data_IF_140705154786
#
_entry.id   IF_140705154786
#
_cell.length_a   1.000
_cell.length_b   1.000
_cell.length_c   1.000
_cell.angle_alpha   90.00
_cell.angle_beta   90.00
_cell.angle_gamma   90.00
#
_symmetry.space_group_name_H-M   'P 1'
#
loop_
_entity.id
_entity.type
_entity.pdbx_description
1 polymer ?
#
# COMPACT_ATOMS: atom_id res chain seq x y z
N UNK A 1 4.21 2.92 20.76
CA UNK A 1 3.01 1.48 20.37
C UNK A 1 1.83 2.08 20.39
N UNK A 2 1.29 3.08 20.64
CA UNK A 2 -0.21 3.58 20.31
C UNK A 2 -1.00 3.28 18.86
N UNK A 3 0.56 4.38 18.01
CA UNK A 3 0.26 4.02 16.54
C UNK A 3 0.48 3.12 15.53
N UNK A 4 1.46 1.98 16.44
CA UNK A 4 1.62 0.89 15.76
C UNK A 4 0.18 0.13 15.87
N UNK A 5 -0.27 0.11 16.60
CA UNK A 5 -1.43 -0.71 17.14
C UNK A 5 -3.13 0.21 16.40
N UNK A 6 -2.83 1.29 16.55
CA UNK A 6 -3.84 1.72 15.26
C UNK A 6 -3.85 1.59 13.89
N UNK A 7 -2.12 1.53 13.58
CA UNK A 7 -2.49 0.82 12.11
C UNK A 7 -2.39 -0.85 11.84
N UNK A 8 -2.51 -1.36 12.99
CA UNK A 8 -2.67 -2.72 12.77
C UNK A 8 -4.54 -2.52 12.62
N UNK A 9 -5.10 -2.22 13.80
CA UNK A 9 -6.58 -2.28 13.75
C UNK A 9 -6.79 -1.61 12.55
N UNK A 10 -6.64 -0.76 11.86
CA UNK A 10 -7.08 -0.19 10.78
C UNK A 10 -7.05 -0.89 10.14
N UNK A 11 -5.71 -1.83 9.56
CA UNK A 11 -5.94 -2.82 8.46
C UNK A 11 -6.54 -3.95 8.63
N UNK A 12 -7.11 -4.54 10.23
CA UNK A 12 -8.13 -4.91 10.46
C UNK A 12 -9.36 -4.92 9.93
N UNK A 13 -9.84 -3.78 9.60
CA UNK A 13 -10.34 -3.39 9.44
C UNK A 13 -11.99 -2.44 11.09
N UNK A 14 -10.66 -2.58 12.31
CA UNK A 14 -11.70 -1.82 13.26
C UNK A 14 -11.14 -0.16 13.42
N UNK A 15 -11.73 0.07 12.65
CA UNK A 15 -11.79 1.53 11.91
C UNK A 15 -11.75 2.52 13.46
N UNK A 16 -12.83 2.57 13.97
CA UNK A 16 -13.24 2.97 14.77
C UNK A 16 -11.86 3.44 15.82
N UNK A 17 -11.47 2.11 16.47
CA UNK A 17 -10.64 2.20 18.12
C UNK A 17 -9.35 2.32 17.08
N UNK A 18 -9.04 2.34 15.98
CA UNK A 18 -7.89 2.90 15.12
C UNK A 18 -7.75 3.92 14.97
N UNK A 19 -8.90 4.78 15.06
CA UNK A 19 -9.08 6.18 14.76
C UNK A 19 -9.26 6.62 16.19
N UNK A 20 -9.65 6.48 17.25
CA UNK A 20 -9.22 6.90 18.66
C UNK A 20 -8.14 7.03 19.03
N UNK A 21 -7.28 5.54 18.67
CA UNK A 21 -5.98 5.54 19.37
C UNK A 21 -5.13 6.52 18.74
N UNK A 22 -4.93 6.66 17.54
CA UNK A 22 -4.83 7.89 16.15
C UNK A 22 -4.73 9.41 16.84
N UNK A 23 -5.94 9.62 17.29
CA UNK A 23 -6.22 10.81 17.68
C UNK A 23 -5.72 11.19 19.51
N UNK A 24 -5.76 10.07 19.46
CA UNK A 24 -5.67 10.12 21.18
C UNK A 24 -3.65 10.35 21.04
N UNK A 25 -3.29 9.49 20.20
CA UNK A 25 -1.58 9.30 20.05
C UNK A 25 -1.23 11.08 19.35
N UNK A 26 -1.77 11.52 18.75
CA UNK A 26 -1.91 12.84 17.80
C UNK A 26 -2.04 13.88 19.91
N UNK A 27 -2.78 13.96 20.21
CA UNK A 27 -2.63 14.76 21.37
C UNK A 27 -1.62 14.63 22.31
N UNK A 28 -1.54 13.86 22.96
CA UNK A 28 -0.17 13.06 23.41
C UNK A 28 1.18 13.28 22.89
N UNK A 29 1.28 13.95 21.97
CA UNK A 29 2.73 14.42 20.76
C UNK A 29 2.56 15.33 19.57
N UNK A 30 1.74 16.76 21.02
CA UNK A 30 1.41 17.66 19.72
C UNK A 30 2.77 18.03 19.48
N UNK A 31 3.99 18.14 19.49
CA UNK A 31 5.53 18.88 18.80
C UNK A 31 5.31 18.07 17.90
N UNK A 32 5.19 16.60 17.32
CA UNK A 32 6.05 15.46 16.74
C UNK A 32 5.42 15.68 15.33
N UNK A 33 6.14 16.40 14.69
CA UNK A 33 5.89 16.67 12.81
C UNK A 33 5.38 14.83 12.27
N UNK A 34 6.11 14.06 12.62
CA UNK A 34 5.71 12.83 12.02
C UNK A 34 4.27 12.31 12.76
N UNK A 35 4.04 12.62 13.83
CA UNK A 35 3.06 12.15 14.41
C UNK A 35 1.62 12.73 13.55
N UNK A 36 2.04 13.91 13.32
CA UNK A 36 1.18 14.95 12.60
C UNK A 36 0.75 14.40 10.95
N UNK A 37 1.99 14.30 10.58
CA UNK A 37 2.42 14.68 8.84
C UNK A 37 2.48 13.39 8.43
N UNK A 38 2.51 12.34 9.03
CA UNK A 38 2.49 10.51 8.51
C UNK A 38 1.90 10.15 8.93
N UNK A 39 2.15 9.71 10.62
CA UNK A 39 1.53 7.85 11.09
C UNK A 39 0.12 8.56 11.54
N UNK A 40 -0.70 9.57 11.55
CA UNK A 40 -1.73 10.08 11.91
C UNK A 40 -3.21 9.57 10.46
N UNK A 41 -2.44 10.46 9.40
CA UNK A 41 -2.70 10.57 8.28
C UNK A 41 -2.92 9.36 7.78
N UNK A 42 -2.06 8.85 7.92
CA UNK A 42 -1.69 6.94 7.56
C UNK A 42 -2.47 6.06 7.71
N UNK A 43 -3.01 6.03 9.28
CA UNK A 43 -4.16 5.56 9.71
C UNK A 43 -5.41 5.90 9.74
N UNK A 44 -5.74 7.48 9.14
CA UNK A 44 -6.77 7.95 8.72
C UNK A 44 -7.00 7.74 7.10
N UNK A 45 -6.19 7.78 6.37
CA UNK A 45 -5.75 6.77 4.92
C UNK A 45 -6.50 5.57 4.74
N UNK A 46 -5.98 4.57 5.43
CA UNK A 46 -6.66 3.32 5.70
C UNK A 46 -7.48 3.03 6.08
N UNK A 47 -8.24 3.99 6.48
CA UNK A 47 -10.09 4.14 7.19
C UNK A 47 -11.00 4.44 6.29
N UNK A 48 -10.07 5.56 5.21
CA UNK A 48 -10.75 5.84 4.35
C UNK A 48 -10.52 4.82 3.60
N UNK A 49 -9.62 4.40 2.82
CA UNK A 49 -9.50 3.38 1.53
C UNK A 49 -11.05 2.06 2.37
N UNK A 50 -10.79 1.50 3.53
CA UNK A 50 -11.83 0.62 4.13
C UNK A 50 -13.53 0.67 3.79
N UNK A 51 -13.42 2.27 4.00
CA UNK A 51 -14.50 2.79 3.72
C UNK A 51 -15.10 3.04 1.89
N UNK A 52 -13.75 2.72 1.07
CA UNK A 52 -14.04 3.26 0.28
C UNK A 52 -13.90 4.58 -0.48
N UNK A 53 -13.52 5.48 0.10
CA UNK A 53 -13.11 6.84 0.01
C UNK A 53 -11.50 6.64 -0.29
N UNK A 54 -11.44 6.26 -1.85
CA UNK A 54 -10.23 6.32 -2.53
C UNK A 54 -9.38 7.41 -2.41
N UNK A 55 -10.38 8.67 -2.79
CA UNK A 55 -10.13 10.08 -2.76
C UNK A 55 -9.11 10.76 -1.64
N UNK A 56 -10.24 10.49 -0.63
CA UNK A 56 -10.12 11.30 0.91
C UNK A 56 -8.60 10.44 1.11
N UNK A 57 -8.41 8.81 0.81
CA UNK A 57 -6.92 8.39 1.49
C UNK A 57 -6.14 8.90 0.56
N UNK A 58 -5.81 9.47 -0.47
CA UNK A 58 -4.91 10.24 -1.96
C UNK A 58 -4.49 11.77 -0.95
N UNK A 59 -5.67 12.58 -0.64
CA UNK A 59 -5.51 13.76 -0.41
C UNK A 59 -4.71 13.57 0.94
N UNK A 60 -5.35 12.86 2.22
CA UNK A 60 -4.69 12.37 3.82
C UNK A 60 -3.05 12.28 3.92
N UNK A 61 -2.53 11.56 2.43
CA UNK A 61 -1.29 11.02 2.48
C UNK A 61 -0.33 11.88 1.16
N UNK A 62 -0.78 13.26 1.25
CA UNK A 62 -0.13 14.29 0.68
C UNK A 62 1.10 14.64 0.85
N UNK A 63 0.51 15.39 2.15
CA UNK A 63 1.63 15.74 3.55
C UNK A 63 2.69 14.83 3.28
N UNK A 64 2.55 13.48 3.64
CA UNK A 64 3.54 12.71 3.55
C UNK A 64 4.53 12.35 3.19
N UNK A 65 4.48 12.89 1.47
CA UNK A 65 5.14 12.98 -0.21
C UNK A 65 6.92 13.51 0.61
N UNK A 66 7.09 14.72 1.51
CA UNK A 66 8.63 14.22 1.94
C UNK A 66 9.39 13.48 2.40
N UNK A 67 8.53 12.06 3.15
CA UNK A 67 8.76 11.60 3.88
C UNK A 67 8.94 10.24 3.57
N UNK A 68 8.43 10.20 1.95
CA UNK A 68 8.55 9.06 1.90
C UNK A 68 9.51 7.88 1.90
N UNK A 69 10.94 8.58 1.83
CA UNK A 69 12.15 7.97 1.56
C UNK A 69 12.26 7.02 2.53
N UNK A 70 11.53 6.91 3.62
CA UNK A 70 11.74 6.47 4.96
C UNK A 70 10.29 5.70 6.31
N UNK A 71 9.59 5.82 4.97
CA UNK A 71 8.14 5.96 4.87
C UNK A 71 6.82 4.40 4.19
N UNK A 72 7.83 3.75 3.22
CA UNK A 72 7.35 3.20 2.55
C UNK A 72 5.79 2.46 2.54
N UNK A 73 5.15 2.44 3.16
CA UNK A 73 4.10 2.14 3.93
C UNK A 73 3.03 3.33 3.67
N UNK A 74 3.43 4.28 3.67
CA UNK A 74 2.56 5.91 3.16
C UNK A 74 2.78 5.53 1.45
N UNK A 75 4.05 5.17 0.83
CA UNK A 75 3.93 4.97 -0.68
C UNK A 75 3.11 3.91 -1.02
N UNK A 76 2.93 3.10 -0.43
CA UNK A 76 2.16 1.26 -0.75
C UNK A 76 0.70 2.13 -0.40
N UNK A 77 0.19 2.94 0.25
CA UNK A 77 -1.18 3.04 0.64
C UNK A 77 -2.26 3.42 0.06
N UNK A 78 -1.21 4.70 -0.73
CA UNK A 78 -1.25 6.02 -1.50
C UNK A 78 -1.20 5.07 -3.38
N UNK A 79 -0.65 3.97 -3.39
CA UNK A 79 -0.71 3.34 -4.52
C UNK A 79 -2.01 2.56 -4.55
N UNK A 80 -2.04 1.78 -3.44
CA UNK A 80 -3.35 1.01 -3.24
C UNK A 80 -4.25 1.94 -3.51
N UNK A 81 -4.70 3.31 -2.90
CA UNK A 81 -5.57 4.24 -3.37
C UNK A 81 -6.07 4.66 -4.87
N UNK A 82 -5.00 4.88 -5.33
CA UNK A 82 -4.67 4.97 -6.91
C UNK A 82 -5.30 3.59 -7.74
N UNK A 83 -4.72 2.39 -7.19
CA UNK A 83 -5.69 1.05 -7.49
C UNK A 83 -7.00 1.33 -7.74
N UNK A 84 -8.00 1.56 -6.42
CA UNK A 84 -8.82 1.73 -6.24
C UNK A 84 -9.99 2.97 -6.65
N UNK A 85 -8.99 3.76 -7.05
CA UNK A 85 -9.51 4.57 -7.64
C UNK A 85 -9.67 4.72 -9.66
N UNK A 86 -9.03 3.28 -9.56
CA UNK A 86 -8.87 3.30 -11.30
C UNK A 86 -8.09 3.91 -12.14
N UNK A 87 -6.99 4.67 -11.11
CA UNK A 87 -5.77 4.86 -11.69
C UNK A 87 -4.64 4.85 -11.89
N UNK A 88 -4.69 3.63 -12.38
CA UNK A 88 -3.68 2.88 -13.00
C UNK A 88 -2.50 3.19 -13.18
N UNK A 89 -2.28 4.50 -14.14
CA UNK A 89 -0.87 5.01 -13.94
C UNK A 89 -0.06 5.32 -12.99
N UNK A 90 -0.73 6.45 -12.10
CA UNK A 90 -0.71 7.02 -11.12
C UNK A 90 -0.11 5.98 -9.80
N UNK A 91 -1.15 4.80 -9.91
CA UNK A 91 -0.75 3.50 -8.78
C UNK A 91 0.67 2.93 -9.41
N UNK A 92 1.13 2.50 -10.73
CA UNK A 92 2.19 2.23 -11.23
C UNK A 92 3.57 3.30 -10.82
N UNK A 93 3.07 4.41 -10.98
CA UNK A 93 4.36 4.95 -10.12
C UNK A 93 4.75 5.27 -8.86
N UNK A 94 3.86 5.08 -8.19
CA UNK A 94 4.10 4.91 -6.41
C UNK A 94 4.91 3.79 -6.11
N UNK A 95 4.15 2.33 -6.60
CA UNK A 95 4.84 1.22 -6.86
C UNK A 95 5.91 0.72 -6.92
N UNK A 96 6.35 1.49 -8.14
CA UNK A 96 8.05 1.91 -9.09
C UNK A 96 8.61 2.56 -7.80
N UNK A 97 8.40 3.50 -7.25
CA UNK A 97 9.18 4.46 -6.01
C UNK A 97 9.38 3.39 -5.16
N UNK A 98 8.70 2.40 -3.86
CA UNK A 98 9.27 1.19 -3.56
C UNK A 98 10.05 0.60 -4.09
N UNK A 99 9.64 0.27 -5.51
CA UNK A 99 10.96 -0.89 -6.03
C UNK A 99 12.45 0.17 -6.07
N UNK A 100 12.09 1.08 -6.50
CA UNK A 100 13.52 1.81 -6.87
C UNK A 100 13.93 2.19 -5.33
N UNK A 101 13.78 1.97 -4.22
CA UNK A 101 13.83 1.86 -2.71
C UNK A 101 14.86 0.66 -2.14
N UNK A 102 14.61 -0.78 -2.94
CA UNK A 102 15.49 -1.99 -2.92
C UNK A 102 16.41 -1.71 -2.65
N UNK A 103 17.75 -1.07 -3.61
CA UNK A 103 18.83 -1.15 -3.20
C UNK A 103 19.12 -0.70 -1.47
N UNK A 104 17.95 0.13 -1.09
CA UNK A 104 18.38 1.13 0.60
C UNK A 104 17.87 -0.24 1.51
N UNK A 105 16.85 -0.79 1.34
CA UNK A 105 16.07 -1.52 1.80
C UNK A 105 15.44 -2.94 1.29
N UNK A 106 16.64 -4.15 1.14
CA UNK A 106 16.37 -5.02 0.57
C UNK A 106 15.21 -5.99 1.20
N UNK A 107 15.08 -6.33 2.67
CA UNK A 107 14.78 -6.55 3.33
C UNK A 107 13.22 -5.76 3.75
N UNK A 108 12.98 -4.64 3.07
CA UNK A 108 11.52 -4.06 3.20
C UNK A 108 10.04 -5.11 2.47
N UNK A 109 9.10 -5.38 3.72
CA UNK A 109 7.94 -6.38 3.49
C UNK A 109 7.20 -6.05 2.24
N UNK A 110 7.14 -4.66 1.96
CA UNK A 110 6.24 -4.29 1.08
C UNK A 110 6.73 -4.40 -0.37
N UNK A 111 8.53 -5.08 -0.65
CA UNK A 111 8.95 -4.91 -1.87
C UNK A 111 7.68 -5.39 -2.72
N UNK A 112 7.58 -6.81 -2.56
CA UNK A 112 6.94 -8.09 -2.72
C UNK A 112 5.62 -7.52 -3.28
N UNK A 113 4.62 -7.14 -2.21
CA UNK A 113 3.32 -6.61 -2.23
C UNK A 113 3.35 -5.45 -3.52
N UNK A 114 4.96 -4.26 -3.35
CA UNK A 114 4.74 -3.51 -4.87
C UNK A 114 4.68 -4.17 -6.04
N UNK A 115 5.69 -5.03 -6.01
CA UNK A 115 5.40 -5.95 -7.34
C UNK A 115 4.26 -6.45 -7.83
N UNK A 116 3.46 -6.91 -7.11
CA UNK A 116 2.04 -7.31 -7.22
C UNK A 116 0.90 -6.14 -7.79
N UNK A 117 1.14 -4.64 -6.41
CA UNK A 117 0.64 -3.26 -6.78
C UNK A 117 0.85 -3.13 -8.30
N UNK A 118 1.76 -3.26 -8.51
CA UNK A 118 2.38 -3.26 -10.37
C UNK A 118 1.83 -3.96 -11.63
N UNK A 119 1.51 -5.09 -11.14
CA UNK A 119 1.23 -5.90 -11.99
C UNK A 119 -0.37 -5.43 -12.43
N UNK A 120 -1.21 -5.51 -10.90
CA UNK A 120 -2.25 -4.99 -11.20
C UNK A 120 -2.49 -3.38 -11.43
N UNK A 121 -1.64 -2.43 -11.39
CA UNK A 121 -1.71 -1.13 -12.30
C UNK A 121 -1.46 -1.21 -13.86
N UNK A 122 -0.96 -1.84 -14.06
CA UNK A 122 -0.63 -2.92 -15.22
C UNK A 122 -2.15 -2.96 -15.86
N UNK A 123 -2.19 -4.08 -15.35
CA UNK A 123 -3.47 -4.14 -15.82
C UNK A 123 -4.89 -3.53 -15.77
N UNK A 124 -5.32 -2.31 -14.80
CA UNK A 124 -6.02 -1.35 -14.72
C UNK A 124 -5.55 -0.37 -15.74
N UNK A 125 -4.35 -0.23 -16.22
CA UNK A 125 -4.08 0.71 -17.72
C UNK A 125 -4.35 0.14 -19.20
N UNK A 126 -5.36 -1.42 -19.23
CA UNK A 126 -5.06 -2.27 -20.48
C UNK A 126 -4.14 -2.70 -20.73
N UNK A 127 -3.05 -2.37 -20.23
CA UNK A 127 -1.32 -2.78 -20.73
C UNK A 127 -1.24 -4.51 -20.55
N UNK A 128 -2.44 -4.94 -21.01
CA UNK A 128 -2.08 -7.11 -20.91
C UNK A 128 -0.62 -7.34 -20.95
N UNK A 129 0.30 -7.03 -22.04
CA UNK A 129 1.73 -7.57 -21.80
C UNK A 129 2.69 -7.07 -20.45
N UNK A 130 2.73 -6.24 -20.60
CA UNK A 130 3.42 -5.35 -18.94
C UNK A 130 2.82 -6.40 -18.15
N UNK A 131 1.33 -6.05 -17.64
CA UNK A 131 1.03 -7.06 -16.58
C UNK A 131 0.90 -8.53 -16.70
N UNK A 132 0.81 -9.64 -17.62
CA UNK A 132 1.20 -10.42 -17.92
C UNK A 132 3.30 -10.85 -17.06
N UNK A 133 3.73 -10.01 -18.00
CA UNK A 133 5.45 -10.09 -17.61
C UNK A 133 5.33 -9.47 -16.09
N UNK A 134 4.76 -8.54 -15.62
CA UNK A 134 4.82 -8.47 -13.96
C UNK A 134 4.18 -9.46 -12.83
N UNK A 135 3.20 -10.35 -13.42
CA UNK A 135 2.77 -11.49 -12.47
C UNK A 135 3.90 -12.76 -12.96
N UNK A 136 4.06 -12.59 -13.93
CA UNK A 136 5.10 -13.75 -14.53
C UNK A 136 6.38 -13.90 -13.56
N UNK A 137 6.95 -12.80 -13.60
CA UNK A 137 8.28 -12.55 -12.47
C UNK A 137 7.93 -12.50 -11.43
N UNK A 138 6.67 -11.95 -10.45
CA UNK A 138 6.31 -12.04 -9.31
C UNK A 138 6.28 -13.38 -8.91
N UNK A 139 5.50 -14.46 -9.70
CA UNK A 139 5.06 -15.47 -9.53
C UNK A 139 6.56 -16.78 -9.38
N UNK A 140 7.57 -16.26 -10.64
CA UNK A 140 9.04 -17.02 -10.43
C UNK A 140 9.47 -16.49 -9.19
N UNK A 141 9.42 -14.85 -8.41
CA UNK A 141 9.90 -14.69 -6.92
C UNK A 141 9.39 -15.70 -6.18
N UNK A 142 7.99 -16.13 -6.16
CA UNK A 142 7.21 -16.88 -4.78
C UNK A 142 7.16 -18.09 -5.06
N UNK A 143 7.97 -18.69 -6.27
CA UNK A 143 8.08 -20.03 -6.69
C UNK A 143 7.97 -21.20 -5.33
N UNK A 144 8.75 -21.00 -4.17
CA UNK A 144 8.71 -21.82 -2.81
C UNK A 144 7.66 -21.20 -1.78
N UNK A 145 6.64 -19.94 -2.52
CA UNK A 145 5.91 -19.79 -0.97
C UNK A 145 4.95 -20.76 -0.47
N UNK A 146 4.61 -20.70 0.83
CA UNK A 146 3.28 -21.52 1.10
C UNK A 146 2.44 -21.72 0.22
N UNK A 147 1.81 -22.81 -0.58
CA UNK A 147 0.84 -22.79 -1.67
C UNK A 147 -0.35 -22.30 -1.23
N UNK A 148 -0.63 -22.55 0.18
CA UNK A 148 -1.97 -22.32 0.88
C UNK A 148 -1.95 -20.49 1.26
N UNK A 149 -1.01 -19.68 0.72
CA UNK A 149 -0.92 -18.78 1.02
C UNK A 149 -2.59 -17.48 0.35
N UNK A 150 -3.18 -17.09 0.75
CA UNK A 150 -4.72 -16.88 -0.31
C UNK A 150 -4.12 -15.56 -1.02
N UNK A 151 -3.16 -14.84 -0.94
CA UNK A 151 -2.69 -14.23 -1.94
C UNK A 151 -1.84 -14.28 -2.77
N UNK A 152 -1.17 -15.37 -2.71
CA UNK A 152 -0.73 -16.41 -3.96
C UNK A 152 -1.83 -17.57 -5.05
N UNK A 153 -2.97 -17.53 -4.46
CA UNK A 153 -4.12 -17.93 -5.17
C UNK A 153 -5.10 -16.80 -5.56
N UNK A 154 -4.77 -15.59 -4.83
CA UNK A 154 -5.38 -14.37 -5.79
C UNK A 154 -4.65 -14.26 -7.22
N UNK A 155 -3.42 -13.87 -6.79
CA UNK A 155 -2.30 -13.71 -7.47
C UNK A 155 -2.61 -14.94 -9.36
N UNK A 156 -2.61 -16.04 -9.27
CA UNK A 156 -3.00 -16.83 -10.07
C UNK A 156 -3.48 -16.77 -10.88
N UNK A 157 -5.23 -16.34 -9.85
CA UNK A 157 -6.33 -16.41 -10.55
C UNK A 157 -6.51 -15.13 -11.47
N UNK A 158 -5.64 -13.69 -11.06
CA UNK A 158 -5.70 -12.63 -11.80
C UNK A 158 -4.41 -13.16 -13.56
N UNK A 159 -3.74 -13.67 -13.05
CA UNK A 159 -2.44 -14.00 -14.17
C UNK A 159 -3.42 -14.73 -15.13
N UNK A 160 -4.29 -15.85 -14.56
CA UNK A 160 -5.08 -16.62 -15.56
C UNK A 160 -5.95 -15.60 -16.40
N UNK A 161 -6.49 -14.87 -15.65
CA UNK A 161 -7.71 -14.16 -16.25
C UNK A 161 -6.85 -13.22 -17.53
N UNK A 162 -5.75 -12.64 -17.43
CA UNK A 162 -5.15 -11.97 -18.74
C UNK A 162 -3.84 -12.57 -19.88
N UNK A 163 -4.23 -14.59 -19.71
CA UNK A 163 -4.16 -15.23 -21.64
C UNK A 163 -5.08 -15.11 -21.74
#
# INVERSE_FOLDING_TARGET
>A
MKLYLASVLALAGENKKALELATQAERERPDDTLVHVVYVPTVQAVVALNSGDARKSIELLKPALPYDKTTTATIYMRGAAFLKAGQGSEAAAEFQRILALYNVGPTDILIPFARLGLARAYAVQGQKSKALTAYQDLLANWKDADPELPVLKQVKAEYAKLQ
#
